data_IF_198645148157
#
_entry.id   IF_198645148157
#
_cell.length_a   1.000
_cell.length_b   1.000
_cell.length_c   1.000
_cell.angle_alpha   90.00
_cell.angle_beta   90.00
_cell.angle_gamma   90.00
#
_symmetry.space_group_name_H-M   'P 1'
#
loop_
_entity.id
_entity.type
_entity.pdbx_description
1 polymer ?
#
# COMPACT_ATOMS: atom_id res chain seq x y z
N UNK A 1 8.72 -30.05 -57.86
CA UNK A 1 9.08 -31.46 -57.26
C UNK A 1 8.05 -32.13 -56.74
N UNK A 2 7.46 -33.16 -56.61
CA UNK A 2 6.57 -34.19 -56.00
C UNK A 2 7.39 -34.22 -54.73
N UNK A 3 6.85 -33.87 -53.77
CA UNK A 3 6.96 -35.41 -52.60
C UNK A 3 6.58 -36.26 -52.33
N UNK A 4 7.50 -37.41 -52.00
CA UNK A 4 7.01 -38.56 -51.92
C UNK A 4 5.73 -38.85 -50.83
N UNK A 5 4.41 -39.07 -51.28
CA UNK A 5 3.86 -39.88 -50.51
C UNK A 5 4.21 -41.05 -49.85
N UNK A 6 4.16 -40.78 -48.40
CA UNK A 6 4.86 -41.51 -47.19
C UNK A 6 3.79 -43.01 -47.38
N UNK A 7 4.34 -43.73 -47.97
CA UNK A 7 4.02 -45.17 -48.19
C UNK A 7 4.04 -45.97 -47.05
N UNK A 8 2.61 -46.27 -46.74
CA UNK A 8 2.02 -47.32 -46.01
C UNK A 8 2.71 -48.09 -46.16
N UNK A 9 3.72 -48.96 -45.62
CA UNK A 9 4.03 -50.25 -45.76
C UNK A 9 3.33 -51.22 -46.59
N UNK A 10 3.09 -51.70 -47.05
CA UNK A 10 2.24 -52.67 -48.04
C UNK A 10 2.57 -54.26 -47.16
N UNK A 11 3.48 -54.23 -46.19
CA UNK A 11 3.86 -55.46 -45.64
C UNK A 11 2.85 -55.85 -44.16
N UNK A 12 1.91 -55.10 -43.81
CA UNK A 12 1.63 -55.24 -42.52
C UNK A 12 -0.40 -55.31 -42.82
N UNK A 13 -0.58 -56.30 -43.70
CA UNK A 13 -2.12 -56.58 -43.90
C UNK A 13 -2.28 -58.29 -42.46
N UNK A 14 -2.16 -58.44 -41.71
CA UNK A 14 -3.37 -59.42 -40.95
C UNK A 14 -3.39 -59.48 -39.85
N UNK A 15 -4.39 -58.87 -38.69
CA UNK A 15 -4.38 -59.29 -37.35
C UNK A 15 -3.43 -57.92 -36.74
N UNK A 16 -3.50 -57.07 -36.96
CA UNK A 16 -2.97 -55.93 -35.76
C UNK A 16 -4.09 -55.75 -34.92
N UNK A 17 -3.07 -55.74 -33.63
CA UNK A 17 -4.11 -55.04 -32.38
C UNK A 17 -4.65 -53.67 -32.40
N UNK A 18 -6.27 -53.71 -32.73
CA UNK A 18 -6.60 -52.06 -32.86
C UNK A 18 -5.91 -50.98 -32.25
N UNK A 19 -5.11 -51.64 -30.75
CA UNK A 19 -4.72 -50.41 -30.44
C UNK A 19 -3.34 -49.93 -30.59
N UNK A 20 -2.30 -51.17 -31.81
CA UNK A 20 -0.90 -50.68 -31.99
C UNK A 20 -1.86 -50.37 -33.30
N UNK A 21 -2.87 -50.22 -34.31
CA UNK A 21 -3.20 -49.74 -34.70
C UNK A 21 -3.26 -48.03 -34.85
N UNK A 22 -4.46 -47.72 -33.77
CA UNK A 22 -4.60 -46.30 -33.11
C UNK A 22 -3.04 -45.53 -32.68
N UNK A 23 -1.86 -46.44 -32.29
CA UNK A 23 -0.96 -45.91 -31.94
C UNK A 23 0.41 -45.78 -32.58
N UNK A 24 0.04 -46.14 -33.98
CA UNK A 24 0.91 -46.08 -35.26
C UNK A 24 0.19 -44.70 -35.60
N UNK A 25 -1.43 -44.83 -36.00
CA UNK A 25 -1.88 -43.63 -36.34
C UNK A 25 -2.09 -42.09 -35.81
N UNK A 26 -1.41 -42.21 -34.16
CA UNK A 26 -1.28 -41.09 -33.48
C UNK A 26 -0.12 -40.59 -33.56
N UNK A 27 1.03 -41.87 -33.46
CA UNK A 27 2.66 -41.45 -33.74
C UNK A 27 2.51 -40.20 -35.57
N UNK A 28 1.59 -40.69 -36.22
CA UNK A 28 1.79 -39.90 -37.69
C UNK A 28 1.29 -38.39 -37.40
N UNK A 29 -0.02 -38.80 -36.57
CA UNK A 29 -1.04 -37.10 -36.58
C UNK A 29 0.23 -36.39 -36.07
N UNK A 30 0.75 -36.82 -34.61
CA UNK A 30 1.76 -35.93 -34.35
C UNK A 30 2.99 -35.97 -34.83
N UNK A 31 3.70 -36.49 -36.08
CA UNK A 31 4.42 -35.71 -36.51
C UNK A 31 4.39 -34.77 -37.87
N UNK A 32 3.27 -35.57 -38.13
CA UNK A 32 2.45 -34.26 -39.09
C UNK A 32 2.69 -32.50 -38.34
N UNK A 33 1.80 -32.79 -37.41
CA UNK A 33 1.92 -31.58 -36.30
C UNK A 33 3.01 -30.87 -35.75
N UNK A 34 4.24 -31.65 -35.65
CA UNK A 34 5.50 -31.05 -35.41
C UNK A 34 5.60 -30.34 -36.88
N UNK A 35 5.62 -30.85 -37.99
CA UNK A 35 6.08 -30.29 -39.50
C UNK A 35 5.06 -29.03 -39.50
N UNK A 36 3.60 -28.87 -39.19
CA UNK A 36 2.79 -27.99 -39.62
C UNK A 36 3.72 -26.58 -38.39
N UNK A 37 4.18 -27.40 -37.26
CA UNK A 37 4.78 -26.30 -35.91
C UNK A 37 6.09 -25.70 -36.39
N UNK A 38 7.07 -26.62 -37.02
CA UNK A 38 8.04 -25.85 -37.57
C UNK A 38 7.59 -24.65 -38.93
N UNK A 39 6.56 -24.56 -39.82
CA UNK A 39 7.09 -24.10 -40.81
C UNK A 39 6.18 -22.56 -40.67
N UNK A 40 5.36 -22.64 -39.35
CA UNK A 40 4.35 -21.80 -38.70
C UNK A 40 5.87 -21.04 -38.01
N UNK A 41 6.46 -21.43 -37.46
CA UNK A 41 7.69 -20.59 -36.83
C UNK A 41 8.42 -19.99 -38.04
N UNK A 42 9.04 -20.39 -38.68
CA UNK A 42 10.26 -19.80 -39.65
C UNK A 42 9.05 -18.75 -40.40
N UNK A 43 7.79 -18.96 -40.80
CA UNK A 43 7.18 -18.01 -41.00
C UNK A 43 6.64 -16.28 -40.28
N UNK A 44 6.29 -16.83 -38.93
CA UNK A 44 6.59 -16.41 -37.56
C UNK A 44 8.28 -15.41 -37.83
N UNK A 45 9.18 -15.85 -38.37
CA UNK A 45 10.53 -15.71 -37.92
C UNK A 45 10.54 -14.74 -38.90
N UNK A 46 10.02 -14.62 -39.95
CA UNK A 46 10.11 -13.72 -41.46
C UNK A 46 8.91 -12.25 -41.04
N UNK A 47 8.59 -12.27 -40.06
CA UNK A 47 7.69 -10.92 -39.80
C UNK A 47 8.68 -9.81 -38.86
N UNK A 48 8.14 -8.78 -39.14
CA UNK A 48 9.38 -7.09 -38.67
C UNK A 48 9.44 -7.17 -37.28
N UNK A 49 8.36 -7.94 -36.53
CA UNK A 49 8.04 -7.43 -35.23
C UNK A 49 8.91 -8.46 -34.47
N UNK A 50 9.52 -10.01 -35.44
CA UNK A 50 10.64 -10.53 -34.71
C UNK A 50 12.06 -10.29 -35.03
N UNK A 51 11.69 -9.59 -35.81
CA UNK A 51 13.48 -8.75 -35.92
C UNK A 51 14.13 -7.35 -34.58
N UNK A 52 13.26 -7.69 -33.80
CA UNK A 52 12.87 -6.65 -32.23
C UNK A 52 13.59 -7.36 -31.16
N UNK A 53 14.95 -6.80 -30.90
CA UNK A 53 16.27 -7.51 -30.04
C UNK A 53 15.04 -8.29 -28.62
N UNK A 54 15.41 -9.40 -28.07
CA UNK A 54 14.79 -9.80 -26.66
C UNK A 54 14.36 -8.42 -25.55
N UNK A 55 15.34 -7.46 -25.17
CA UNK A 55 15.59 -6.49 -24.49
C UNK A 55 14.52 -5.48 -24.69
N UNK A 56 14.00 -5.03 -26.61
CA UNK A 56 12.91 -4.67 -26.90
C UNK A 56 11.75 -5.06 -26.76
N UNK A 57 11.39 -6.34 -26.83
CA UNK A 57 10.28 -6.67 -26.79
C UNK A 57 10.31 -7.32 -24.94
N UNK A 58 11.29 -7.34 -24.26
CA UNK A 58 10.40 -7.64 -22.95
C UNK A 58 9.91 -6.18 -22.46
N UNK A 59 10.46 -4.81 -23.15
CA UNK A 59 10.10 -3.66 -22.03
C UNK A 59 8.91 -3.57 -22.60
N UNK A 60 8.44 -4.06 -23.75
CA UNK A 60 7.35 -3.81 -24.61
C UNK A 60 6.08 -4.60 -23.48
N UNK A 61 6.73 -5.75 -23.27
CA UNK A 61 5.69 -6.82 -22.62
C UNK A 61 5.76 -6.13 -21.21
N UNK A 62 6.45 -5.73 -20.36
CA UNK A 62 6.65 -5.04 -19.30
C UNK A 62 5.63 -3.58 -19.24
N UNK A 63 5.26 -3.19 -20.36
CA UNK A 63 4.69 -2.15 -20.61
C UNK A 63 2.83 -2.35 -20.52
N UNK A 64 3.22 -3.86 -21.35
CA UNK A 64 1.95 -4.00 -21.16
C UNK A 64 1.07 -4.73 -20.61
N UNK A 65 1.99 -5.71 -19.39
CA UNK A 65 1.59 -6.07 -18.47
C UNK A 65 1.22 -5.02 -17.22
N UNK A 66 2.30 -3.68 -17.36
CA UNK A 66 1.64 -2.58 -16.23
C UNK A 66 -0.04 -1.95 -17.10
N UNK A 67 -0.21 -1.87 -17.83
CA UNK A 67 -1.71 -1.47 -18.67
C UNK A 67 -2.48 -2.52 -18.11
N UNK A 68 -2.14 -3.78 -18.55
CA UNK A 68 -3.76 -4.59 -17.57
C UNK A 68 -3.32 -4.82 -16.06
N UNK A 69 -2.56 -4.50 -15.47
CA UNK A 69 -2.52 -4.40 -14.12
C UNK A 69 -3.34 -2.96 -13.53
N UNK A 70 -3.42 -2.07 -14.42
CA UNK A 70 -3.75 -0.77 -13.87
C UNK A 70 -5.23 -1.23 -13.79
N UNK A 71 -6.32 -1.95 -14.94
CA UNK A 71 -7.45 -1.87 -14.97
C UNK A 71 -7.95 -3.00 -14.35
N UNK A 72 -6.97 -3.61 -13.31
CA UNK A 72 -7.20 -4.96 -12.30
C UNK A 72 -7.47 -4.14 -10.86
N UNK A 73 -7.00 -3.55 -10.80
CA UNK A 73 -6.66 -2.86 -8.93
C UNK A 73 -7.71 -1.33 -8.93
N UNK A 74 -8.82 -1.26 -9.80
CA UNK A 74 -9.58 -0.60 -8.76
C UNK A 74 -10.94 -1.16 -8.56
N UNK A 75 -10.86 -1.45 -7.98
CA UNK A 75 -11.82 -2.76 -6.66
C UNK A 75 -13.17 -1.86 -6.16
N UNK A 76 -13.36 -0.62 -6.75
CA UNK A 76 -14.61 -0.08 -6.07
C UNK A 76 -15.07 0.61 -6.60
N UNK A 77 -15.32 0.87 -8.08
CA UNK A 77 -16.71 1.37 -8.66
C UNK A 77 -17.22 0.42 -10.42
N UNK A 78 -18.21 0.13 -10.08
CA UNK A 78 -19.42 -0.71 -10.72
C UNK A 78 -19.52 -0.06 -12.12
N UNK A 79 -18.50 0.31 -12.94
CA UNK A 79 -18.91 0.56 -14.15
C UNK A 79 -18.94 -0.15 -15.69
N UNK A 80 -20.36 -0.50 -16.00
CA UNK A 80 -20.89 -1.38 -16.35
C UNK A 80 -20.25 -1.53 -17.83
N UNK A 81 -19.42 -0.78 -18.60
CA UNK A 81 -18.75 -0.64 -20.06
C UNK A 81 -17.14 -1.22 -20.04
N UNK A 82 -16.64 -1.20 -19.64
CA UNK A 82 -14.77 -0.99 -19.88
C UNK A 82 -14.49 -2.96 -19.66
N UNK A 83 -13.47 -3.16 -20.47
CA UNK A 83 -13.26 -4.44 -20.72
C UNK A 83 -12.75 -4.79 -20.01
N UNK A 84 -13.16 -5.94 -18.42
CA UNK A 84 -12.23 -5.84 -17.23
C UNK A 84 -10.98 -7.04 -17.86
N UNK A 85 -10.07 -6.47 -17.96
CA UNK A 85 -8.66 -7.08 -18.28
C UNK A 85 -8.67 -8.14 -16.80
N UNK A 86 -8.27 -9.48 -17.58
CA UNK A 86 -8.21 -10.31 -16.42
C UNK A 86 -7.09 -10.65 -15.81
N UNK A 87 -7.11 -11.30 -14.38
CA UNK A 87 -5.84 -11.89 -13.75
C UNK A 87 -5.19 -12.58 -14.70
N UNK A 88 -3.57 -11.86 -15.04
CA UNK A 88 -2.73 -12.88 -15.92
C UNK A 88 -2.74 -12.42 -17.33
N UNK A 89 -4.17 -11.50 -17.81
CA UNK A 89 -3.95 -11.55 -19.27
C UNK A 89 -2.88 -11.15 -20.01
N UNK A 90 -1.46 -10.69 -19.17
CA UNK A 90 -0.26 -9.99 -20.19
C UNK A 90 0.48 -11.53 -19.99
N UNK A 91 -0.10 -12.79 -20.37
CA UNK A 91 0.90 -13.76 -20.27
C UNK A 91 0.31 -13.93 -21.49
N UNK A 92 -0.86 -13.67 -22.55
CA UNK A 92 -1.37 -14.27 -23.75
C UNK A 92 0.43 -13.90 -24.79
N UNK A 93 1.37 -12.61 -24.37
CA UNK A 93 2.67 -12.73 -25.06
C UNK A 93 3.19 -14.27 -25.56
N UNK A 94 3.37 -15.10 -24.83
CA UNK A 94 3.67 -16.34 -24.33
C UNK A 94 2.77 -17.28 -24.72
N UNK A 95 1.86 -16.81 -26.00
CA UNK A 95 0.89 -17.81 -27.03
C UNK A 95 1.07 -17.08 -28.28
N UNK A 96 1.63 -16.20 -28.41
CA UNK A 96 2.27 -15.40 -30.14
C UNK A 96 2.62 -15.77 -30.71
N UNK A 97 3.79 -16.16 -30.31
CA UNK A 97 5.17 -16.91 -30.84
C UNK A 97 6.02 -17.70 -30.41
N UNK A 98 7.06 -18.40 -30.98
CA UNK A 98 7.67 -19.35 -29.96
C UNK A 98 8.69 -18.55 -29.73
N UNK A 99 9.29 -17.43 -30.62
CA UNK A 99 10.21 -16.29 -30.10
C UNK A 99 9.44 -15.86 -29.07
N UNK A 100 8.39 -15.28 -29.03
CA UNK A 100 8.11 -14.22 -27.70
C UNK A 100 7.75 -15.30 -26.54
N UNK A 101 7.50 -16.61 -27.02
CA UNK A 101 7.93 -17.52 -25.49
C UNK A 101 8.79 -17.67 -24.72
N UNK A 102 9.61 -17.58 -25.67
CA UNK A 102 11.38 -17.80 -25.31
C UNK A 102 11.56 -16.91 -24.69
N UNK A 103 11.03 -15.36 -25.28
CA UNK A 103 12.05 -13.86 -24.60
C UNK A 103 10.95 -13.76 -23.51
N UNK A 104 9.91 -14.08 -23.48
CA UNK A 104 8.93 -14.02 -22.03
C UNK A 104 9.36 -14.72 -20.55
N UNK A 105 9.47 -15.75 -21.04
CA UNK A 105 10.01 -17.33 -20.48
C UNK A 105 11.86 -16.96 -19.95
N UNK A 106 12.35 -16.53 -20.43
CA UNK A 106 13.58 -16.21 -20.67
C UNK A 106 13.93 -14.92 -19.61
N UNK A 107 13.25 -13.91 -19.24
CA UNK A 107 13.19 -12.67 -18.65
C UNK A 107 12.17 -12.98 -17.22
N UNK A 108 13.14 -13.25 -16.16
CA UNK A 108 12.52 -13.39 -14.79
C UNK A 108 11.28 -12.62 -14.37
N UNK A 109 11.74 -11.11 -14.48
CA UNK A 109 11.10 -9.99 -14.01
C UNK A 109 9.79 -9.59 -14.14
N UNK A 110 9.27 -10.61 -15.30
CA UNK A 110 8.38 -10.44 -15.86
C UNK A 110 7.35 -11.23 -14.70
N UNK A 111 8.08 -12.57 -14.47
CA UNK A 111 7.12 -13.21 -13.25
C UNK A 111 7.56 -12.68 -11.97
N UNK A 112 7.64 -11.75 -11.48
CA UNK A 112 8.40 -11.46 -9.96
C UNK A 112 7.03 -10.66 -9.22
N UNK A 113 6.51 -10.44 -10.02
CA UNK A 113 4.83 -9.83 -9.06
C UNK A 113 4.04 -11.50 -8.98
N UNK A 114 3.80 -11.74 -8.09
CA UNK A 114 3.58 -13.21 -7.37
C UNK A 114 1.51 -12.53 -6.90
N UNK A 115 0.64 -13.16 -7.77
CA UNK A 115 -0.57 -13.40 -6.53
C UNK A 115 -0.77 -14.53 -6.08
N UNK A 116 -1.46 -14.67 -4.85
CA UNK A 116 -1.73 -15.87 -4.20
C UNK A 116 -3.56 -16.14 -4.54
N UNK A 117 -4.02 -15.32 -5.50
CA UNK A 117 -5.56 -15.95 -5.68
C UNK A 117 -5.40 -16.74 -6.53
N UNK A 118 -4.70 -17.67 -7.31
CA UNK A 118 -4.61 -18.60 -7.49
C UNK A 118 -3.10 -19.34 -7.70
N UNK A 119 -3.01 -20.84 -6.55
CA UNK A 119 -1.74 -20.94 -6.41
C UNK A 119 -1.05 -21.91 -7.52
N UNK A 120 -1.21 -22.41 -8.20
CA UNK A 120 -1.07 -23.06 -9.32
C UNK A 120 -0.33 -22.02 -10.12
N UNK A 121 -0.63 -20.61 -10.70
CA UNK A 121 0.17 -19.73 -11.31
C UNK A 121 0.39 -19.00 -10.14
N UNK A 122 0.81 -18.72 -8.88
CA UNK A 122 1.40 -18.18 -7.54
C UNK A 122 2.67 -19.07 -8.28
N UNK A 123 3.18 -20.80 -7.50
CA UNK A 123 4.13 -21.25 -7.71
C UNK A 123 4.89 -21.33 -9.20
N UNK A 124 3.75 -21.56 -10.18
CA UNK A 124 4.68 -21.21 -11.70
C UNK A 124 5.82 -19.67 -11.72
N UNK A 125 4.50 -18.68 -11.44
CA UNK A 125 5.45 -17.47 -10.77
C UNK A 125 6.66 -17.33 -10.32
N UNK A 126 6.66 -18.26 -9.05
CA UNK A 126 7.59 -18.35 -8.29
C UNK A 126 9.05 -18.96 -9.07
N UNK A 127 8.77 -20.04 -9.34
CA UNK A 127 9.77 -20.67 -10.59
C UNK A 127 10.26 -19.88 -11.79
N UNK A 128 9.42 -19.36 -12.02
CA UNK A 128 10.14 -18.47 -13.23
C UNK A 128 10.82 -17.31 -12.61
N UNK A 129 10.34 -17.17 -11.94
CA UNK A 129 11.09 -15.37 -11.30
C UNK A 129 12.65 -15.91 -10.81
N UNK A 130 13.20 -16.98 -10.89
CA UNK A 130 14.08 -17.50 -10.78
C UNK A 130 15.03 -16.28 -9.55
N UNK A 131 15.96 -15.50 -10.31
CA UNK A 131 16.52 -14.47 -9.05
C UNK A 131 16.40 -13.43 -8.85
N UNK A 132 15.03 -13.07 -9.98
CA UNK A 132 14.48 -11.84 -9.80
C UNK A 132 13.77 -11.31 -8.27
N UNK A 133 14.01 -9.80 -7.76
CA UNK A 133 13.41 -9.32 -6.70
C UNK A 133 11.69 -9.73 -6.85
N UNK A 134 10.84 -10.17 -5.31
CA UNK A 134 9.79 -10.87 -5.54
C UNK A 134 8.91 -9.96 -5.03
N UNK A 135 7.71 -9.91 -5.85
CA UNK A 135 6.48 -8.45 -5.17
C UNK A 135 5.19 -9.54 -5.06
N UNK A 136 4.98 -9.65 -3.55
CA UNK A 136 3.79 -10.21 -3.29
C UNK A 136 2.89 -10.07 -2.99
N UNK A 137 1.65 -10.33 -3.18
CA UNK A 137 0.33 -9.81 -2.82
C UNK A 137 -0.67 -11.02 -2.47
N UNK A 138 -0.76 -11.51 -1.10
CA UNK A 138 -1.36 -12.47 -0.90
C UNK A 138 -2.73 -12.23 -0.21
N UNK A 139 -3.55 -12.56 -1.17
CA UNK A 139 -4.96 -12.27 -0.91
C UNK A 139 -5.52 -13.65 -0.33
N UNK A 140 -6.62 -13.83 0.99
CA UNK A 140 -7.05 -14.92 0.58
C UNK A 140 -7.96 -15.32 -0.56
N UNK A 141 -7.27 -16.75 -0.86
CA UNK A 141 -8.26 -17.76 -1.53
C UNK A 141 -9.39 -18.40 -0.33
N UNK A 142 -10.53 -18.13 -1.18
CA UNK A 142 -11.97 -18.93 -0.88
C UNK A 142 -11.06 -20.81 -0.60
N UNK A 143 -10.16 -20.78 -1.57
CA UNK A 143 -9.65 -22.55 -2.18
C UNK A 143 -9.02 -22.90 -0.76
N UNK A 144 -9.46 -23.69 0.07
CA UNK A 144 -8.52 -24.01 0.95
C UNK A 144 -7.92 -25.16 1.11
N UNK A 145 -7.13 -25.56 0.44
CA UNK A 145 -5.52 -26.65 0.12
C UNK A 145 -4.35 -26.46 -0.26
N UNK A 146 -3.61 -26.54 0.34
CA UNK A 146 -2.09 -26.70 0.37
C UNK A 146 -1.71 -25.53 0.31
N UNK A 147 -2.05 -23.82 1.25
CA UNK A 147 -1.01 -22.43 0.83
C UNK A 147 -0.35 -23.07 1.95
N UNK A 148 -0.33 -23.64 3.31
CA UNK A 148 1.29 -23.79 4.39
C UNK A 148 2.79 -23.62 3.13
N UNK A 149 2.80 -24.77 2.64
CA UNK A 149 3.71 -25.06 1.94
C UNK A 149 4.11 -24.50 0.75
N UNK A 150 3.12 -23.38 0.56
CA UNK A 150 3.58 -22.19 -0.52
C UNK A 150 4.19 -20.93 0.26
N UNK A 151 3.73 -20.86 0.94
CA UNK A 151 3.71 -19.62 2.14
C UNK A 151 5.20 -19.70 2.74
N UNK A 152 5.92 -21.12 3.41
CA UNK A 152 6.84 -21.48 3.72
C UNK A 152 7.92 -21.10 2.64
N UNK A 153 7.47 -22.13 1.20
CA UNK A 153 9.07 -21.92 0.04
C UNK A 153 8.65 -20.17 -0.22
N UNK A 154 8.10 -19.66 0.11
CA UNK A 154 8.24 -17.82 -1.03
C UNK A 154 8.64 -17.16 0.38
N UNK A 155 8.67 -17.76 1.55
CA UNK A 155 9.30 -16.94 3.33
C UNK A 155 10.95 -17.10 3.03
N UNK A 156 10.96 -18.66 2.46
CA UNK A 156 12.93 -19.09 2.58
C UNK A 156 13.29 -18.47 1.68
N UNK A 157 12.67 -17.20 0.59
CA UNK A 157 13.09 -16.63 0.08
C UNK A 157 13.27 -14.77 0.16
N UNK A 158 13.25 -15.17 1.39
CA UNK A 158 13.23 -13.97 2.18
C UNK A 158 13.89 -12.60 1.64
N UNK A 159 15.52 -13.25 1.06
CA UNK A 159 16.59 -12.24 0.47
C UNK A 159 15.81 -11.39 -0.98
N UNK A 160 14.82 -12.30 -1.39
CA UNK A 160 14.57 -11.57 -3.09
C UNK A 160 13.06 -10.98 -2.59
N UNK A 161 12.84 -11.01 -1.43
CA UNK A 161 11.48 -9.70 -1.45
C UNK A 161 11.37 -8.80 -1.27
N UNK A 162 10.62 -7.87 -2.14
CA UNK A 162 11.11 -6.28 -2.55
C UNK A 162 9.75 -6.22 -1.73
N UNK A 163 8.55 -5.95 -2.14
CA UNK A 163 7.24 -6.07 -1.37
C UNK A 163 6.34 -7.29 -1.21
N UNK A 164 6.11 -6.92 -0.11
CA UNK A 164 4.68 -7.97 0.36
C UNK A 164 3.57 -7.08 0.71
N UNK A 165 2.19 -7.40 0.51
CA UNK A 165 1.31 -7.45 0.73
C UNK A 165 0.18 -8.32 0.93
N UNK A 166 -0.67 -8.36 2.56
CA UNK A 166 -1.24 -8.86 2.94
C UNK A 166 -2.06 -8.98 3.16
N UNK A 167 -3.47 -9.60 2.76
CA UNK A 167 -5.03 -8.84 3.03
C UNK A 167 -5.78 -9.83 3.41
N UNK A 168 -6.37 -10.43 4.80
CA UNK A 168 -6.96 -11.38 5.05
C UNK A 168 -6.56 -12.48 4.63
N UNK A 169 -5.84 -13.39 5.76
CA UNK A 169 -5.47 -14.50 5.57
C UNK A 169 -4.76 -15.15 7.48
N UNK A 170 -5.21 -15.58 8.18
CA UNK A 170 -4.82 -15.67 9.18
C UNK A 170 -3.67 -16.71 9.57
N UNK A 171 -3.28 -17.47 8.58
CA UNK A 171 -1.76 -18.51 8.39
C UNK A 171 -0.61 -17.61 7.98
N UNK A 172 -1.29 -16.59 6.84
CA UNK A 172 0.06 -16.12 6.45
C UNK A 172 0.44 -14.64 6.70
N UNK A 173 -0.51 -14.10 7.79
CA UNK A 173 0.08 -13.13 8.62
C UNK A 173 0.62 -13.55 9.66
N UNK A 174 0.45 -14.70 10.35
CA UNK A 174 0.83 -15.43 11.40
C UNK A 174 2.44 -15.48 10.84
N UNK A 175 2.20 -16.41 9.63
CA UNK A 175 4.27 -16.28 9.00
C UNK A 175 4.70 -15.21 8.39
N UNK A 176 4.47 -14.11 8.39
CA UNK A 176 5.02 -13.08 7.71
C UNK A 176 5.25 -12.06 9.56
N UNK A 177 4.47 -12.22 10.06
CA UNK A 177 4.99 -12.08 11.96
C UNK A 177 5.99 -12.43 12.06
N UNK A 178 6.85 -14.06 11.69
CA UNK A 178 7.09 -14.79 12.43
C UNK A 178 8.29 -14.79 11.38
N UNK A 179 8.96 -13.95 10.48
CA UNK A 179 9.97 -13.42 9.68
C UNK A 179 11.09 -12.96 10.20
N UNK A 180 11.45 -14.08 10.59
CA UNK A 180 13.15 -13.60 11.51
C UNK A 180 14.11 -13.53 10.62
N UNK A 181 14.20 -13.53 9.31
CA UNK A 181 15.15 -13.51 8.20
C UNK A 181 15.45 -12.54 7.31
N UNK A 182 16.48 -12.12 7.44
CA UNK A 182 17.13 -10.77 6.95
C UNK A 182 16.49 -10.70 5.64
N UNK A 183 16.00 -9.14 5.30
CA UNK A 183 15.10 -9.11 3.97
C UNK A 183 15.89 -7.64 3.47
N UNK A 184 16.94 -8.01 2.97
CA UNK A 184 17.87 -6.87 2.42
C UNK A 184 17.07 -5.81 0.71
N UNK A 185 15.95 -6.26 0.19
CA UNK A 185 15.65 -6.48 -0.98
C UNK A 185 13.91 -5.37 0.02
N UNK A 186 13.57 -5.30 0.76
CA UNK A 186 12.14 -5.40 1.06
C UNK A 186 12.26 -3.20 1.39
N UNK A 187 11.30 -3.37 0.56
CA UNK A 187 11.20 -1.84 0.08
C UNK A 187 9.90 -1.55 0.70
N UNK A 188 8.68 -2.38 0.77
CA UNK A 188 7.09 -1.93 1.10
C UNK A 188 6.85 -3.32 1.73
N UNK A 189 5.78 -2.84 2.84
CA UNK A 189 5.46 -4.10 3.70
C UNK A 189 4.29 -3.91 4.18
N UNK A 190 3.08 -4.31 3.90
CA UNK A 190 1.96 -3.89 4.06
C UNK A 190 1.23 -5.32 4.56
N UNK A 191 0.79 -5.06 6.15
CA UNK A 191 -0.48 -6.55 6.57
C UNK A 191 -1.28 -6.56 6.76
N UNK A 192 -2.62 -6.55 6.82
CA UNK A 192 -4.35 -5.86 7.17
C UNK A 192 -4.73 -7.24 7.34
N UNK A 193 -5.21 -6.61 8.93
CA UNK A 193 -5.77 -8.15 9.57
C UNK A 193 -7.21 -8.37 9.03
N UNK A 194 -7.37 -9.18 8.42
CA UNK A 194 -8.73 -10.30 8.10
C UNK A 194 -10.18 -9.68 8.90
N UNK A 195 -11.53 -9.40 8.82
CA UNK A 195 -12.07 -9.44 9.33
C UNK A 195 -12.57 -10.40 10.52
N UNK A 196 -12.66 -11.73 9.69
CA UNK A 196 -12.79 -12.99 11.04
C UNK A 196 -11.74 -12.88 12.07
N UNK A 197 -10.54 -12.45 11.93
CA UNK A 197 -9.72 -12.43 13.22
C UNK A 197 -10.13 -10.70 13.58
N UNK A 198 -10.88 -10.16 13.89
CA UNK A 198 -11.07 -8.74 14.37
C UNK A 198 -11.32 -9.03 16.18
N UNK A 199 -12.33 -9.90 16.42
CA UNK A 199 -12.86 -10.52 17.57
C UNK A 199 -11.77 -11.18 18.60
N UNK A 200 -10.37 -11.37 18.08
CA UNK A 200 -8.51 -12.09 18.58
C UNK A 200 -8.29 -10.82 19.39
N UNK A 201 -7.75 -11.09 20.31
CA UNK A 201 -6.76 -10.06 20.56
C UNK A 201 -5.42 -10.14 19.60
N UNK A 202 -5.42 -8.72 19.37
CA UNK A 202 -4.22 -7.97 18.33
C UNK A 202 -3.00 -8.06 18.89
N UNK A 203 -2.26 -9.12 17.87
CA UNK A 203 -1.32 -9.37 17.75
C UNK A 203 -0.09 -8.50 17.83
N UNK A 204 0.87 -9.02 18.99
CA UNK A 204 2.20 -7.88 19.22
C UNK A 204 3.31 -8.33 18.10
N UNK A 205 3.74 -7.22 16.98
CA UNK A 205 5.13 -8.31 16.36
C UNK A 205 6.27 -8.53 17.03
N UNK A 206 7.08 -9.23 17.24
CA UNK A 206 8.47 -9.45 17.77
C UNK A 206 9.50 -8.49 17.64
N UNK A 207 10.41 -8.24 18.65
CA UNK A 207 11.34 -7.21 18.98
C UNK A 207 12.26 -7.47 17.68
N UNK A 208 12.17 -8.76 17.23
CA UNK A 208 13.57 -9.33 15.74
C UNK A 208 12.68 -9.21 14.83
N UNK A 209 11.38 -8.70 14.82
CA UNK A 209 10.90 -8.79 13.18
C UNK A 209 11.54 -8.19 11.98
N UNK A 210 12.13 -9.01 10.86
CA UNK A 210 12.46 -9.01 10.06
C UNK A 210 14.42 -9.03 10.21
N UNK A 211 14.46 -9.75 10.99
CA UNK A 211 15.67 -9.42 12.26
C UNK A 211 16.39 -8.36 12.69
N UNK A 212 15.60 -7.14 12.23
CA UNK A 212 16.11 -6.14 12.15
C UNK A 212 17.08 -5.43 10.82
N UNK A 213 16.86 -6.40 10.23
CA UNK A 213 17.51 -6.05 8.84
C UNK A 213 16.90 -5.89 7.61
N UNK A 214 16.26 -5.06 7.30
CA UNK A 214 15.65 -4.59 6.22
C UNK A 214 15.97 -2.63 5.73
N UNK A 215 17.46 -2.79 5.42
CA UNK A 215 17.35 -1.48 5.07
C UNK A 215 17.03 -0.84 3.98
N UNK A 216 16.66 -1.42 3.21
CA UNK A 216 15.55 -0.43 2.30
C UNK A 216 14.27 -0.35 2.65
N UNK A 217 13.76 -0.70 3.62
CA UNK A 217 12.29 -0.12 4.14
C UNK A 217 11.98 1.00 3.82
N UNK A 218 11.08 1.01 2.94
CA UNK A 218 10.35 2.54 2.56
C UNK A 218 8.55 2.86 2.88
N UNK A 219 8.08 1.59 2.68
CA UNK A 219 6.74 1.72 3.23
C UNK A 219 6.22 0.46 3.95
N UNK A 220 5.91 1.35 5.20
CA UNK A 220 5.45 0.44 6.14
C UNK A 220 3.78 0.87 6.08
N UNK A 221 3.16 -0.09 6.16
CA UNK A 221 1.60 -0.20 6.82
C UNK A 221 1.26 -1.64 7.47
N UNK A 222 0.72 -1.65 8.79
CA UNK A 222 0.39 -2.67 9.12
C UNK A 222 -1.14 -2.23 9.91
N UNK A 223 -2.08 -2.71 9.85
CA UNK A 223 -3.69 -2.59 10.19
C UNK A 223 -4.01 -3.71 11.21
N UNK A 224 -4.28 -3.74 12.22
CA UNK A 224 -4.23 -4.34 13.51
C UNK A 224 -3.10 -4.91 14.16
N UNK A 225 -2.24 -4.90 14.10
CA UNK A 225 -0.84 -5.12 14.68
C UNK A 225 -0.01 -4.12 15.53
N UNK A 226 0.46 -4.04 16.59
CA UNK A 226 1.17 -3.43 17.11
C UNK A 226 2.64 -4.00 17.23
N UNK A 227 3.18 -2.46 16.87
CA UNK A 227 4.66 -2.65 16.37
C UNK A 227 5.25 -1.99 17.69
N UNK A 228 6.18 -3.09 18.15
CA UNK A 228 7.37 -2.54 18.95
C UNK A 228 8.27 -1.06 18.16
N UNK A 229 8.25 -0.40 19.54
CA UNK A 229 8.97 1.42 19.19
C UNK A 229 10.16 1.21 19.56
N UNK A 230 10.53 0.12 19.80
CA UNK A 230 12.13 -0.06 20.68
C UNK A 230 13.23 -0.40 19.38
N UNK A 231 12.17 -1.19 18.17
CA UNK A 231 13.39 -1.32 16.79
C UNK A 231 13.48 -0.08 15.73
N UNK A 232 14.18 0.95 16.78
CA UNK A 232 14.62 1.76 15.68
C UNK A 232 15.78 1.99 14.76
N UNK A 233 16.23 0.45 14.23
CA UNK A 233 16.99 0.58 12.98
C UNK A 233 15.76 0.02 11.51
N UNK A 234 14.76 -0.65 11.79
CA UNK A 234 13.63 -0.67 10.81
C UNK A 234 13.12 1.04 10.57
N UNK A 235 13.31 1.72 11.56
CA UNK A 235 12.52 2.91 10.98
C UNK A 235 13.17 3.90 10.46
N UNK A 236 14.66 4.19 10.32
CA UNK A 236 15.40 5.02 9.74
C UNK A 236 15.18 5.31 7.90
N UNK A 237 14.90 4.51 6.82
CA UNK A 237 14.63 4.16 5.64
C UNK A 237 13.56 4.75 5.60
N UNK A 238 12.54 4.92 6.50
CA UNK A 238 11.02 4.71 6.05
C UNK A 238 10.70 6.58 5.38
N UNK A 239 9.90 6.34 4.76
CA UNK A 239 9.45 7.40 3.82
C UNK A 239 7.43 7.28 3.80
N UNK A 240 6.97 6.30 4.06
CA UNK A 240 5.89 6.15 4.70
C UNK A 240 5.30 5.25 5.55
N UNK A 241 5.00 5.32 6.89
CA UNK A 241 4.59 4.50 8.02
C UNK A 241 3.16 5.06 7.88
N UNK A 242 2.36 4.15 8.53
CA UNK A 242 0.74 3.75 8.67
C UNK A 242 0.26 2.51 9.17
N UNK A 243 -0.29 2.77 10.68
CA UNK A 243 -0.42 1.74 11.65
C UNK A 243 -2.02 2.34 12.21
N UNK A 244 -2.62 1.56 12.18
CA UNK A 244 -4.06 0.77 12.80
C UNK A 244 -3.73 0.20 13.59
N UNK A 245 -4.14 0.62 14.97
CA UNK A 245 -3.97 -0.93 16.25
C UNK A 245 -5.25 -0.06 16.57
N UNK A 246 -6.35 -1.03 17.32
CA UNK A 246 -7.39 -1.23 18.56
C UNK A 246 -6.90 -2.14 19.46
N UNK A 247 -6.46 -1.68 20.05
CA UNK A 247 -5.99 -2.57 21.11
C UNK A 247 -7.11 -2.91 22.20
N UNK A 248 -7.31 -4.37 22.66
CA UNK A 248 -8.37 -4.50 23.74
C UNK A 248 -8.01 -3.78 24.97
N UNK A 249 -9.38 -3.26 25.79
CA UNK A 249 -8.73 -2.46 26.77
C UNK A 249 -8.01 -2.57 27.42
N UNK A 250 -7.15 -1.68 28.14
CA UNK A 250 -5.79 -2.08 28.85
C UNK A 250 -4.70 -2.27 28.31
N UNK A 251 -4.60 -2.16 26.71
CA UNK A 251 -2.87 -1.40 26.44
C UNK A 251 -2.49 -0.98 26.57
N UNK A 252 -0.91 -0.09 27.34
CA UNK A 252 -0.96 1.32 27.65
C UNK A 252 -0.51 1.35 26.23
N UNK A 253 -0.32 3.49 26.48
CA UNK A 253 -0.18 3.73 25.37
C UNK A 253 1.95 3.78 25.24
N UNK A 254 2.21 3.96 24.04
CA UNK A 254 4.24 3.84 24.07
C UNK A 254 4.50 5.25 24.78
N UNK A 255 5.27 4.59 25.46
CA UNK A 255 6.23 5.63 25.62
C UNK A 255 6.56 6.71 25.44
N UNK A 256 6.46 8.24 26.39
CA UNK A 256 6.57 9.36 25.37
C UNK A 256 7.80 9.45 24.68
N UNK A 257 8.62 9.48 25.39
CA UNK A 257 10.46 9.04 24.88
C UNK A 257 10.61 8.48 24.26
N UNK A 258 10.16 7.53 24.11
CA UNK A 258 10.56 5.82 22.96
C UNK A 258 10.07 6.40 21.65
N UNK A 259 8.60 6.89 21.74
CA UNK A 259 7.77 6.98 20.91
C UNK A 259 8.32 8.39 19.76
N UNK A 260 8.58 9.68 20.79
CA UNK A 260 9.59 10.62 19.91
C UNK A 260 10.90 10.59 19.40
N UNK A 261 11.47 9.44 20.45
CA UNK A 261 13.11 8.98 19.56
C UNK A 261 12.72 8.56 18.03
N UNK A 262 11.31 7.53 18.09
CA UNK A 262 11.50 6.94 16.97
C UNK A 262 11.09 8.14 15.60
N UNK A 263 10.24 8.53 16.03
CA UNK A 263 9.48 9.77 15.05
C UNK A 263 10.79 10.89 14.51
N UNK A 264 11.88 11.10 15.69
CA UNK A 264 12.93 11.89 15.20
C UNK A 264 14.24 11.16 14.41
N UNK A 265 13.99 10.00 14.80
CA UNK A 265 14.91 8.95 13.92
C UNK A 265 14.28 9.08 12.19
N UNK A 266 13.17 8.79 12.07
CA UNK A 266 12.48 9.39 10.47
C UNK A 266 12.90 10.47 9.90
N UNK A 267 14.19 10.44 9.55
CA UNK A 267 14.28 12.01 8.59
C UNK A 267 14.23 11.81 7.14
N UNK A 268 13.64 10.83 6.33
CA UNK A 268 12.64 10.65 5.31
C UNK A 268 11.47 10.76 5.18
N UNK A 269 10.70 11.08 6.69
CA UNK A 269 9.20 10.51 6.51
C UNK A 269 8.56 11.83 5.54
N UNK A 270 7.96 11.22 4.93
CA UNK A 270 6.93 11.98 4.01
C UNK A 270 5.16 11.71 4.42
N UNK A 271 4.82 10.26 4.41
CA UNK A 271 3.48 10.09 4.91
C UNK A 271 3.05 9.47 6.47
N UNK A 272 2.76 9.99 6.96
CA UNK A 272 2.53 8.82 8.44
C UNK A 272 1.17 9.43 8.87
N UNK A 273 0.82 8.55 9.27
CA UNK A 273 -1.00 7.58 9.51
C UNK A 273 -0.56 6.84 10.88
N UNK A 274 -1.35 7.57 11.80
CA UNK A 274 -1.49 6.87 12.97
C UNK A 274 -2.43 6.91 13.75
N UNK A 275 -3.10 5.79 14.11
CA UNK A 275 -4.65 5.33 14.68
C UNK A 275 -4.43 4.30 15.22
N UNK A 276 -3.61 4.94 16.40
CA UNK A 276 -3.34 4.03 17.66
C UNK A 276 -3.43 4.62 18.74
N UNK A 277 -3.54 4.15 19.85
CA UNK A 277 -3.12 4.93 21.32
C UNK A 277 -1.93 5.50 21.39
N UNK A 278 -2.00 6.82 21.13
CA UNK A 278 -1.16 7.87 21.55
C UNK A 278 -0.47 8.45 23.04
N UNK A 279 0.88 8.49 23.01
CA UNK A 279 1.12 9.24 24.07
C UNK A 279 0.91 10.13 25.05
N UNK A 280 -0.58 10.09 25.76
CA UNK A 280 -1.26 11.06 26.84
C UNK A 280 0.25 12.21 27.34
N UNK A 281 0.89 11.59 28.40
CA UNK A 281 1.50 12.54 28.92
C UNK A 281 2.97 13.21 28.17
N UNK A 282 3.22 14.20 28.25
CA UNK A 282 4.07 14.74 27.69
C UNK A 282 5.83 14.55 28.20
N UNK A 283 6.93 15.06 27.66
CA UNK A 283 7.83 14.70 27.74
C UNK A 283 8.52 15.27 29.00
N UNK A 284 9.34 14.58 29.94
CA UNK A 284 9.76 15.32 31.00
C UNK A 284 10.48 17.11 30.48
N UNK A 285 11.34 16.63 29.22
CA UNK A 285 11.98 17.88 28.64
C UNK A 285 11.09 18.14 27.49
N UNK A 286 10.97 19.64 27.35
CA UNK A 286 10.08 19.50 25.96
C UNK A 286 11.01 19.51 24.77
N UNK A 287 11.12 19.18 23.88
CA UNK A 287 11.70 19.19 22.66
C UNK A 287 10.71 19.39 21.43
N UNK A 288 11.09 20.13 20.12
CA UNK A 288 10.68 19.93 18.92
C UNK A 288 11.12 18.74 17.93
N UNK A 289 10.65 18.67 17.54
CA UNK A 289 10.81 17.10 16.39
C UNK A 289 10.47 17.49 15.16
N UNK A 290 11.52 17.91 14.23
CA UNK A 290 11.41 18.52 13.08
C UNK A 290 10.78 17.21 11.72
N UNK A 291 10.10 17.61 10.91
CA UNK A 291 9.59 16.17 10.13
C UNK A 291 9.49 16.64 9.09
N UNK A 292 10.81 17.37 8.23
CA UNK A 292 11.09 18.48 7.32
C UNK A 292 10.76 17.64 5.96
N UNK A 293 10.46 16.76 5.63
CA UNK A 293 9.75 15.69 4.47
C UNK A 293 8.38 15.52 4.67
N UNK A 294 7.92 15.96 5.30
CA UNK A 294 6.43 15.90 5.45
C UNK A 294 5.10 16.14 4.50
N UNK A 295 4.81 15.07 4.03
CA UNK A 295 3.83 15.72 2.74
C UNK A 295 2.07 15.11 3.37
N UNK A 296 2.18 13.94 3.86
CA UNK A 296 0.61 14.06 4.74
C UNK A 296 0.77 13.31 6.01
N UNK A 297 0.32 14.37 7.12
CA UNK A 297 -0.33 13.72 8.52
C UNK A 297 -1.30 13.46 8.80
N UNK A 298 -1.21 12.24 9.22
CA UNK A 298 -3.21 11.92 9.95
C UNK A 298 -2.11 11.46 11.24
N UNK A 299 -3.28 12.04 11.85
CA UNK A 299 -3.51 11.51 13.57
C UNK A 299 -4.61 11.51 13.70
N UNK A 300 -5.12 10.28 14.92
CA UNK A 300 -6.72 9.80 15.37
C UNK A 300 -6.13 9.26 16.68
N UNK A 301 -6.79 9.28 17.72
CA UNK A 301 -7.20 9.21 18.81
C UNK A 301 -7.88 10.22 19.67
N UNK A 302 -7.92 9.87 20.85
CA UNK A 302 -8.36 11.35 21.91
C UNK A 302 -7.03 12.29 22.00
N UNK A 303 -8.04 13.61 21.80
CA UNK A 303 -7.85 14.88 22.58
C UNK A 303 -6.81 15.28 22.92
N UNK A 304 -6.62 14.23 24.17
CA UNK A 304 -5.30 14.84 24.37
C UNK A 304 -4.14 14.38 24.29
N UNK A 305 -4.23 12.90 23.84
CA UNK A 305 -3.23 12.10 22.73
C UNK A 305 -2.72 13.31 21.42
N UNK A 306 -3.60 13.27 20.72
CA UNK A 306 -3.61 14.24 19.62
C UNK A 306 -3.23 15.46 19.90
N UNK A 307 -3.26 16.58 21.23
CA UNK A 307 -2.72 17.71 21.09
C UNK A 307 -1.31 17.40 22.05
N UNK A 308 -0.89 16.52 22.74
CA UNK A 308 0.24 16.17 22.92
C UNK A 308 1.30 16.12 22.12
N UNK A 309 0.88 15.38 21.21
CA UNK A 309 1.97 14.70 19.72
C UNK A 309 2.30 16.00 19.07
N UNK A 310 1.26 17.15 18.67
CA UNK A 310 1.13 18.20 18.36
C UNK A 310 1.93 18.93 18.99
N UNK A 311 1.95 19.71 19.94
CA UNK A 311 3.03 20.27 20.70
C UNK A 311 4.98 20.13 21.24
N UNK A 312 4.53 18.60 19.99
CA UNK A 312 6.27 18.01 20.04
C UNK A 312 6.68 18.33 18.13
N UNK A 313 5.88 18.32 17.47
CA UNK A 313 6.21 18.27 16.29
C UNK A 313 6.33 19.62 15.65
N UNK A 314 7.06 19.97 14.48
CA UNK A 314 7.54 20.68 13.92
C UNK A 314 6.87 20.11 12.50
N UNK A 315 5.93 20.42 11.54
CA UNK A 315 5.70 20.19 10.14
C UNK A 315 6.13 21.08 8.66
N UNK A 316 6.14 20.77 7.60
CA UNK A 316 6.08 22.34 6.76
C UNK A 316 4.75 22.72 6.27
N UNK A 317 4.58 23.98 6.34
CA UNK A 317 3.23 24.21 5.79
C UNK A 317 2.30 23.95 4.70
N UNK A 318 3.77 23.08 3.21
CA UNK A 318 3.32 22.41 2.90
C UNK A 318 2.48 21.03 2.34
N UNK A 319 2.60 20.67 3.95
CA UNK A 319 2.16 19.41 4.49
C UNK A 319 0.36 19.45 4.41
N UNK A 320 0.01 17.89 4.38
CA UNK A 320 -1.84 18.23 3.98
C UNK A 320 -1.88 17.49 5.36
N UNK A 321 -2.68 17.92 6.51
CA UNK A 321 -2.97 17.32 8.15
C UNK A 321 -4.36 17.17 7.45
N UNK A 322 -4.19 16.02 8.50
CA UNK A 322 -5.62 15.25 9.06
C UNK A 322 -5.54 14.98 10.55
N UNK A 323 -6.35 15.38 10.98
CA UNK A 323 -6.39 15.14 12.52
C UNK A 323 -8.11 14.85 12.81
N UNK A 324 -8.18 13.92 13.61
CA UNK A 324 -9.65 12.61 14.01
C UNK A 324 -9.43 12.85 15.54
N UNK A 325 -9.68 13.72 16.07
CA UNK A 325 -9.90 13.56 17.84
C UNK A 325 -11.55 13.06 18.29
N UNK A 326 -11.19 12.47 18.90
CA UNK A 326 -12.30 11.61 19.88
C UNK A 326 -12.37 12.36 21.26
N UNK A 327 -13.45 13.20 21.59
CA UNK A 327 -14.26 13.59 22.82
C UNK A 327 -14.25 12.97 23.92
N UNK A 328 -14.34 11.90 24.87
CA UNK A 328 -15.04 10.77 26.00
C UNK A 328 -15.58 12.06 26.76
N UNK A 329 -16.65 11.65 27.64
CA UNK A 329 -16.58 12.70 28.71
C UNK A 329 -15.80 12.11 30.11
N UNK A 330 -15.69 11.18 30.01
CA UNK A 330 -14.40 10.71 31.29
C UNK A 330 -13.43 11.42 30.73
N UNK A 331 -12.53 11.82 29.89
CA UNK A 331 -11.43 12.56 30.46
C UNK A 331 -11.49 14.05 30.81
N UNK A 332 -12.48 14.42 31.09
CA UNK A 332 -12.52 15.70 30.95
C UNK A 332 -12.30 15.34 32.51
N UNK A 333 -12.10 14.53 33.24
CA UNK A 333 -11.73 14.25 34.92
C UNK A 333 -10.83 14.27 34.78
N UNK A 334 -9.54 14.04 33.86
CA UNK A 334 -8.06 13.46 34.37
C UNK A 334 -7.17 14.38 33.19
N UNK A 335 -7.57 15.32 32.36
CA UNK A 335 -6.89 15.82 31.27
C UNK A 335 -7.65 17.06 31.13
N UNK A 336 -7.34 18.26 31.71
CA UNK A 336 -8.11 19.63 30.85
C UNK A 336 -8.20 19.82 29.96
N UNK A 337 -7.76 19.26 28.85
CA UNK A 337 -7.10 19.83 27.98
C UNK A 337 -8.32 19.76 27.04
N UNK A 338 -8.19 21.17 25.78
CA UNK A 338 -9.47 21.89 25.63
C UNK A 338 -9.16 21.86 23.93
N UNK A 339 -10.02 22.13 23.33
CA UNK A 339 -10.24 22.41 21.75
C UNK A 339 -9.56 23.39 20.96
N UNK A 340 -9.20 24.29 22.23
CA UNK A 340 -8.51 25.57 22.00
C UNK A 340 -6.98 25.06 22.46
N UNK A 341 -6.42 24.57 23.35
CA UNK A 341 -5.43 23.70 23.26
C UNK A 341 -4.97 23.17 21.93
N UNK A 342 -5.29 22.11 21.39
CA UNK A 342 -5.35 21.25 20.16
C UNK A 342 -4.99 22.62 19.12
N UNK A 343 -6.11 23.46 18.81
CA UNK A 343 -5.56 24.39 17.67
C UNK A 343 -4.26 25.18 17.85
N UNK A 344 -3.86 25.42 19.32
CA UNK A 344 -2.90 26.29 19.27
C UNK A 344 -1.76 25.59 19.16
N UNK A 345 -1.66 24.03 19.69
CA UNK A 345 -1.01 23.34 19.65
C UNK A 345 -0.66 23.24 17.90
N UNK A 346 -1.63 22.78 16.85
CA UNK A 346 -1.89 22.69 15.23
C UNK A 346 -1.13 23.96 14.97
N UNK A 347 -1.57 25.49 15.31
CA UNK A 347 -1.14 26.63 14.78
C UNK A 347 0.65 26.26 14.95
N UNK A 348 0.97 26.34 16.15
CA UNK A 348 2.30 26.08 16.99
C UNK A 348 3.44 25.17 15.73
N UNK A 349 3.09 23.97 15.79
CA UNK A 349 3.69 22.49 15.15
C UNK A 349 3.82 22.90 13.31
N UNK A 350 2.28 23.60 12.66
CA UNK A 350 2.29 23.69 11.57
C UNK A 350 2.05 24.87 10.54
N UNK A 351 1.63 26.02 11.33
CA UNK A 351 1.37 27.31 10.83
C UNK A 351 2.61 28.33 11.13
N UNK A 352 3.58 28.02 12.50
CA UNK A 352 4.25 28.82 12.56
C UNK A 352 5.89 28.77 11.87
N UNK A 353 5.95 28.16 10.64
CA UNK A 353 6.54 28.10 9.80
C UNK A 353 8.08 27.96 10.15
N UNK A 354 8.18 27.13 10.92
CA UNK A 354 9.50 26.36 11.49
C UNK A 354 10.49 26.06 10.86
N UNK A 355 10.08 25.15 9.28
CA UNK A 355 10.88 24.76 8.41
C UNK A 355 11.19 25.80 7.19
N UNK A 356 10.48 26.69 7.10
CA UNK A 356 10.68 27.52 5.99
C UNK A 356 11.51 28.25 5.43
N UNK A 357 12.22 27.23 4.32
CA UNK A 357 13.38 27.88 3.18
C UNK A 357 14.25 28.23 4.38
N UNK A 358 15.18 27.68 3.25
CA UNK A 358 16.94 27.74 3.48
C UNK A 358 17.03 29.17 2.40
N UNK A 359 16.72 30.34 2.66
CA UNK A 359 16.64 31.19 1.52
C UNK A 359 17.22 32.60 2.30
N UNK A 360 17.90 33.42 2.07
CA UNK A 360 18.98 34.60 3.22
C UNK A 360 17.62 35.53 3.19
N UNK A 361 16.31 35.55 3.47
CA UNK A 361 15.34 36.19 3.98
C UNK A 361 14.72 36.44 4.95
N UNK A 362 14.38 37.67 5.67
CA UNK A 362 13.67 37.65 6.90
C UNK A 362 12.80 36.79 7.19
N UNK A 363 12.37 35.97 8.00
CA UNK A 363 11.30 34.91 8.77
C UNK A 363 10.05 35.14 7.96
N UNK A 364 9.76 34.19 7.22
CA UNK A 364 8.61 34.02 6.64
C UNK A 364 7.40 34.07 7.47
N UNK A 365 6.58 35.34 6.70
CA UNK A 365 5.14 35.49 7.51
C UNK A 365 4.47 34.30 8.33
N UNK A 366 4.12 33.60 9.22
CA UNK A 366 3.09 32.35 9.45
C UNK A 366 2.14 32.12 8.65
N UNK A 367 2.06 31.30 8.70
CA UNK A 367 1.02 30.75 7.29
C UNK A 367 -0.37 30.62 8.02
N UNK A 368 -1.50 31.10 6.96
CA UNK A 368 -2.62 32.08 7.57
C UNK A 368 -3.82 30.90 6.70
N UNK A 369 -4.98 30.20 7.36
CA UNK A 369 -5.99 29.85 6.73
C UNK A 369 -6.83 30.70 6.22
N UNK A 370 -6.97 30.49 4.84
CA UNK A 370 -7.98 31.64 3.80
C UNK A 370 -9.48 31.40 3.90
N UNK A 371 -9.77 29.78 3.80
CA UNK A 371 -10.97 29.30 3.37
C UNK A 371 -11.05 28.38 4.53
N UNK A 372 -12.42 27.97 4.65
CA UNK A 372 -12.68 26.99 5.77
C UNK A 372 -14.38 26.35 5.53
N UNK A 373 -14.06 25.64 5.10
CA UNK A 373 -15.60 24.44 4.83
C UNK A 373 -16.17 24.07 5.76
N UNK A 374 -17.02 24.38 6.32
CA UNK A 374 -17.76 23.20 7.65
C UNK A 374 -18.44 21.85 6.72
N UNK A 375 -18.22 20.86 6.88
CA UNK A 375 -18.98 19.40 6.30
C UNK A 375 -19.69 18.62 7.55
N UNK A 376 -21.48 19.62 7.78
CA UNK A 376 -21.48 19.04 8.97
C UNK A 376 -22.58 17.33 8.39
N UNK A 377 -22.44 16.73 7.65
CA UNK A 377 -23.25 15.82 6.31
C UNK A 377 -22.94 14.57 7.22
N UNK A 378 -21.97 14.13 7.77
CA UNK A 378 -21.55 12.97 8.15
C UNK A 378 -22.51 12.86 9.91
N UNK A 379 -23.74 12.31 10.30
CA UNK A 379 -24.14 11.74 11.16
C UNK A 379 -23.64 11.55 12.47
N UNK A 380 -22.55 11.36 12.52
CA UNK A 380 -21.07 10.73 13.56
C UNK A 380 -20.37 11.78 13.73
N UNK A 381 -19.96 12.57 12.89
CA UNK A 381 -18.55 13.43 13.34
C UNK A 381 -18.78 15.31 12.71
N UNK A 382 -18.48 16.06 13.11
CA UNK A 382 -18.94 17.68 12.29
C UNK A 382 -17.00 17.21 12.17
N UNK A 383 -16.93 17.43 10.50
CA UNK A 383 -15.74 17.84 10.15
C UNK A 383 -15.56 19.40 9.80
N UNK A 384 -14.14 19.98 9.77
CA UNK A 384 -13.74 21.45 8.95
C UNK A 384 -13.11 21.29 8.42
N UNK A 385 -12.39 21.70 6.91
CA UNK A 385 -11.56 21.48 6.17
C UNK A 385 -11.25 22.94 6.12
N UNK A 386 -9.77 23.07 5.96
CA UNK A 386 -9.42 24.67 6.04
C UNK A 386 -7.99 24.82 5.05
N UNK A 387 -7.72 25.19 3.93
CA UNK A 387 -7.05 25.68 3.13
C UNK A 387 -6.02 26.83 3.18
N UNK A 388 -4.89 26.54 2.89
CA UNK A 388 -4.09 27.49 2.47
C UNK A 388 -4.00 28.74 1.59
N UNK A 389 -5.19 27.97 0.42
CA UNK A 389 -5.09 28.50 -0.71
C UNK A 389 -6.59 29.18 -0.92
N UNK A 390 -6.80 30.47 -1.69
CA UNK A 390 -8.09 31.01 -1.63
C UNK A 390 -8.81 29.90 -2.75
N UNK A 391 -9.82 29.87 -2.53
CA UNK A 391 -11.26 28.48 -2.95
C UNK A 391 -11.73 29.12 -4.41
N UNK A 392 -11.18 30.20 -4.65
CA UNK A 392 -11.55 31.25 -6.00
C UNK A 392 -10.79 30.92 -7.26
N UNK A 393 -10.07 29.74 -7.31
CA UNK A 393 -8.97 29.52 -8.57
C UNK A 393 -10.61 28.38 -9.67
N UNK A 394 -10.63 29.46 -10.55
CA UNK A 394 -11.57 28.91 -11.68
C UNK A 394 -11.06 27.41 -12.56
N UNK A 395 -10.17 26.81 -11.76
CA UNK A 395 -10.00 25.10 -12.46
C UNK A 395 -10.11 24.29 -11.17
N UNK A 396 -11.47 23.65 -11.16
CA UNK A 396 -11.57 22.63 -10.23
C UNK A 396 -12.68 21.84 -11.06
N UNK A 397 -12.34 21.13 -12.21
CA UNK A 397 -12.87 19.40 -12.27
C UNK A 397 -12.18 18.68 -10.68
N UNK A 398 -12.89 17.89 -10.24
CA UNK A 398 -13.04 17.08 -8.90
C UNK A 398 -11.54 16.73 -9.04
N UNK A 399 -11.21 16.71 -7.81
CA UNK A 399 -9.47 16.11 -7.42
C UNK A 399 -8.35 16.78 -7.65
N UNK A 400 -7.84 17.93 -7.65
CA UNK A 400 -6.45 18.22 -6.92
C UNK A 400 -6.16 17.85 -5.72
N UNK A 401 -5.35 16.30 -5.98
CA UNK A 401 -4.80 15.94 -4.82
C UNK A 401 -3.58 16.45 -3.78
N UNK A 402 -3.09 17.24 -4.14
CA UNK A 402 -2.14 18.02 -3.80
C UNK A 402 -1.73 19.50 -3.05
N UNK A 403 -3.22 20.15 -2.88
CA UNK A 403 -2.86 21.44 -2.26
C UNK A 403 -3.10 20.98 -0.69
N UNK A 404 -1.93 22.11 -0.33
CA UNK A 404 -1.75 22.03 1.79
C UNK A 404 -3.53 22.32 2.12
N UNK A 405 -3.86 21.24 3.07
CA UNK A 405 -5.24 21.59 3.81
C UNK A 405 -4.61 20.82 4.99
N UNK A 406 -6.00 21.31 6.35
CA UNK A 406 -5.95 21.07 7.42
C UNK A 406 -7.44 20.32 7.24
N UNK A 407 -7.48 19.02 7.58
CA UNK A 407 -9.34 18.32 7.85
C UNK A 407 -9.39 18.14 9.47
N UNK A 408 -9.99 18.61 10.30
CA UNK A 408 -10.04 18.06 11.46
C UNK A 408 -11.81 17.94 11.82
N UNK A 409 -11.51 16.46 12.11
CA UNK A 409 -12.62 16.10 12.59
C UNK A 409 -12.89 15.83 14.02
N UNK A 410 -14.17 16.11 14.56
CA UNK A 410 -14.53 15.91 16.31
C UNK A 410 -15.28 14.75 16.74
N UNK A 411 -15.22 14.29 16.82
CA UNK A 411 -16.49 12.72 17.57
C UNK A 411 -16.80 13.21 18.81
N UNK A 412 -18.03 13.39 19.19
CA UNK A 412 -18.59 13.58 21.12
C UNK A 412 -18.80 12.22 21.24
N UNK A 413 -19.56 11.69 21.98
CA UNK A 413 -19.51 10.56 22.42
C UNK A 413 -20.45 10.23 22.18
N UNK A 414 -21.31 8.86 21.79
CA UNK A 414 -22.64 7.98 20.78
C UNK A 414 -23.92 8.93 21.39
N UNK A 415 -23.99 9.63 22.14
CA UNK A 415 -25.11 10.24 23.02
C UNK A 415 -25.51 11.05 22.29
N UNK A 416 -25.68 11.90 20.86
CA UNK A 416 -26.31 12.13 20.16
C UNK A 416 -26.19 13.87 20.33
N UNK A 417 -24.97 14.33 20.91
CA UNK A 417 -25.24 15.69 20.59
C UNK A 417 -24.68 16.85 19.02
N UNK A 418 -25.52 16.97 18.56
CA UNK A 418 -26.09 17.58 17.53
C UNK A 418 -25.36 18.85 17.47
N UNK A 419 -24.56 19.47 18.41
CA UNK A 419 -23.46 20.42 18.58
C UNK A 419 -22.66 20.49 18.34
N UNK A 420 -22.19 21.65 17.56
CA UNK A 420 -20.95 22.29 17.07
C UNK A 420 -20.53 22.83 18.38
N UNK A 421 -20.29 22.72 19.51
CA UNK A 421 -20.13 23.69 20.51
C UNK A 421 -18.34 23.55 20.83
N UNK A 422 -17.98 22.87 20.20
CA UNK A 422 -16.58 22.80 20.22
C UNK A 422 -15.96 24.02 18.96
N UNK A 423 -16.32 24.27 18.15
CA UNK A 423 -16.18 25.00 16.75
C UNK A 423 -15.88 26.39 16.98
N UNK A 424 -16.37 27.29 18.38
CA UNK A 424 -15.79 28.50 18.93
C UNK A 424 -14.53 28.15 19.06
N UNK A 425 -13.68 27.48 19.86
CA UNK A 425 -12.85 26.99 20.56
C UNK A 425 -12.00 26.62 19.86
N UNK A 426 -12.25 25.84 18.82
CA UNK A 426 -11.13 25.28 17.85
C UNK A 426 -10.78 26.33 17.01
N UNK A 427 -11.74 27.63 16.38
CA UNK A 427 -11.58 28.72 15.57
C UNK A 427 -10.44 30.02 16.10
N UNK A 428 -10.86 29.76 17.31
CA UNK A 428 -10.01 30.93 18.34
C UNK A 428 -8.72 31.02 18.58
N UNK A 429 -8.05 29.19 18.33
CA UNK A 429 -6.86 29.29 18.11
C UNK A 429 -5.53 28.89 16.96
N UNK A 430 -6.47 29.33 15.56
CA UNK A 430 -6.17 29.06 14.68
C UNK A 430 -5.77 30.51 13.86
N UNK A 431 -5.10 30.24 12.89
CA UNK A 431 -4.86 32.06 12.52
C UNK A 431 -5.10 31.86 10.98
N UNK A 432 -6.82 32.75 10.84
CA UNK A 432 -7.77 32.81 10.12
C UNK A 432 -7.53 34.28 9.78
N UNK A 433 -7.78 34.31 8.40
CA UNK A 433 -7.75 35.44 7.10
C UNK A 433 -8.83 35.53 7.40
N UNK A 434 -9.94 36.99 7.65
CA UNK A 434 -11.04 37.02 7.39
C UNK A 434 -12.02 35.48 6.32
N UNK A 435 -11.85 35.10 7.29
CA UNK A 435 -12.36 33.69 6.40
C UNK A 435 -13.85 33.15 6.47
N UNK A 436 -14.05 33.01 4.93
CA UNK A 436 -15.00 32.96 4.20
C UNK A 436 -15.56 31.51 5.32
N UNK A 437 -16.32 31.66 5.78
CA UNK A 437 -17.00 29.91 6.74
C UNK A 437 -18.00 29.77 5.72
N UNK A 438 -17.91 29.08 4.58
CA UNK A 438 -19.02 28.33 3.63
C UNK A 438 -19.49 27.14 4.03
N UNK A 439 -20.84 27.12 4.69
CA UNK A 439 -21.23 25.55 4.45
C UNK A 439 -21.28 25.01 3.86
N UNK A 440 -20.96 23.90 3.67
CA UNK A 440 -21.39 22.38 1.94
C UNK A 440 -22.54 22.71 2.06
N UNK A 441 -22.68 23.11 0.74
CA UNK A 441 -24.25 22.64 0.38
C UNK A 441 -24.78 21.46 0.12
N UNK A 442 -25.64 20.79 0.86
CA UNK A 442 -26.75 19.63 0.38
C UNK A 442 -26.44 19.01 -0.89
#
# INVERSE_FOLDING_TARGET
MTEPMAVVPESMTLEMDPNARRAWIDSRIAALEDEIRRWKSSRNELSVISRLPPEVLTRIFEAYKQMCDRYGRTGNTPQPRQHYIKLYQWTRVTHVSRYWREVALGCPYLWSDIRTVNHNWARTFLERSKQAPISLNATESLSVTNMEDFEDEILAQSHRLKSIRVYGGASFEKRVQELTNPTPLLQSLMITRGYQNQNAASPILPTEFLSGEAPKLQDLELDGYWLPWDSTVLFRGLTSLKLTFYPPSHTPPPSPETFFDVLEAMEGLQTLYLDIPLPISPLAKHRTIALARMEKFTLKGFLSGCTNVMTHLALPPSSTLHIFAIQKEEDTAHSNVTMADLSISITNSWLSGHLGSNSTTPASAPSVLKSLELDTNDVLSNSVKGYLVDNDSPHRPGGCRNVPSLELRVAGDYSGAESADWLPDLLGGLPLNDSRLSRARD
#
